data_IF_074459036392
#
_entry.id   IF_074459036392
#
_cell.length_a   1.000
_cell.length_b   1.000
_cell.length_c   1.000
_cell.angle_alpha   90.00
_cell.angle_beta   90.00
_cell.angle_gamma   90.00
#
_symmetry.space_group_name_H-M   'P 1'
#
loop_
_entity.id
_entity.type
_entity.pdbx_description
1 polymer ?
#
# COMPACT_ATOMS: atom_id res chain seq x y z
N UNK A 1 -11.29 -13.08 -3.36
CA UNK A 1 -10.05 -12.58 -3.02
C UNK A 1 -9.89 -11.78 -1.98
N UNK A 2 -9.69 -11.59 -0.86
CA UNK A 2 -9.94 -10.91 0.10
C UNK A 2 -9.05 -8.92 0.01
N UNK A 3 -7.76 -9.62 -0.32
CA UNK A 3 -6.98 -8.22 -0.95
C UNK A 3 -7.83 -7.10 -1.94
N UNK A 4 -8.44 -7.94 -3.14
CA UNK A 4 -8.74 -6.93 -4.18
C UNK A 4 -9.77 -6.29 -3.60
N UNK A 5 -10.67 -6.50 -2.96
CA UNK A 5 -11.85 -6.14 -2.34
C UNK A 5 -11.32 -5.38 -1.41
N UNK A 6 -10.75 -5.13 0.01
CA UNK A 6 -10.02 -4.53 0.65
C UNK A 6 -9.43 -2.88 -0.12
N UNK A 7 -8.90 -3.21 -0.97
CA UNK A 7 -8.37 -2.43 -2.05
C UNK A 7 -9.24 -1.36 -2.16
N UNK A 8 -10.22 -2.28 -2.98
CA UNK A 8 -11.46 -1.14 -3.94
C UNK A 8 -11.81 -0.62 -2.70
N UNK A 9 -12.62 -1.09 -1.69
CA UNK A 9 -13.41 -0.50 -0.42
C UNK A 9 -12.47 0.96 0.35
N UNK A 10 -11.42 0.60 0.44
CA UNK A 10 -10.05 1.52 1.13
C UNK A 10 -9.78 2.57 0.10
N UNK A 11 -10.06 2.58 -0.85
CA UNK A 11 -9.54 3.12 -1.92
C UNK A 11 -10.88 4.26 -2.31
N UNK A 12 -12.04 3.90 -2.43
CA UNK A 12 -13.25 4.26 -2.34
C UNK A 12 -13.05 5.43 -0.93
N UNK A 13 -13.71 5.29 0.05
CA UNK A 13 -13.24 6.09 1.58
C UNK A 13 -12.09 6.57 1.22
N UNK A 14 -10.75 6.76 1.03
CA UNK A 14 -9.57 7.73 0.39
C UNK A 14 -10.19 8.50 -0.43
N UNK A 15 -10.61 8.31 -1.73
CA UNK A 15 -10.93 9.07 -2.66
C UNK A 15 -11.89 9.89 -2.33
N UNK A 16 -12.95 9.36 -1.55
CA UNK A 16 -13.93 10.45 -0.87
C UNK A 16 -13.33 11.08 -0.12
N UNK A 17 -12.57 11.00 0.69
CA UNK A 17 -11.74 11.87 1.84
C UNK A 17 -11.56 13.26 1.13
N UNK A 18 -9.89 13.02 -0.03
CA UNK A 18 -9.83 13.68 -0.97
C UNK A 18 -10.24 14.37 -1.84
N UNK A 19 -11.73 14.52 -2.65
CA UNK A 19 -13.14 15.16 -2.74
C UNK A 19 -13.42 15.99 -1.64
N UNK A 20 -13.24 15.92 -0.64
CA UNK A 20 -14.26 17.08 0.28
C UNK A 20 -14.93 16.29 1.54
N UNK A 21 -14.52 14.86 1.66
CA UNK A 21 -15.24 13.87 2.56
C UNK A 21 -14.11 14.15 4.08
N UNK A 22 -13.72 15.36 4.49
CA UNK A 22 -13.56 15.81 5.27
C UNK A 22 -13.67 17.13 6.08
N UNK A 23 -13.41 17.79 7.41
CA UNK A 23 -13.94 18.60 8.01
C UNK A 23 -13.56 19.73 7.51
N UNK A 24 -13.26 19.70 6.90
CA UNK A 24 -12.35 21.73 5.71
C UNK A 24 -13.60 21.03 4.74
N UNK A 25 -13.71 20.22 4.22
CA UNK A 25 -14.60 20.23 2.60
C UNK A 25 -13.69 20.46 1.64
N UNK A 26 -11.98 20.21 1.95
CA UNK A 26 -10.85 20.51 1.48
C UNK A 26 -10.88 19.39 0.01
N UNK A 27 -10.68 19.68 -1.32
CA UNK A 27 -9.71 19.30 -2.13
C UNK A 27 -8.50 18.74 -1.73
N UNK A 28 -8.04 17.39 -2.03
CA UNK A 28 -6.71 16.98 -1.78
C UNK A 28 -6.15 16.69 -2.82
N UNK A 29 -4.95 17.29 -3.54
CA UNK A 29 -4.59 16.43 -5.00
C UNK A 29 -4.19 15.18 -4.72
N UNK A 30 -4.73 14.25 -5.79
CA UNK A 30 -4.18 13.04 -5.84
C UNK A 30 -2.88 12.45 -5.88
N UNK A 31 -2.26 11.44 -5.23
CA UNK A 31 -0.54 11.11 -5.38
C UNK A 31 -0.88 10.00 -5.54
N UNK A 32 0.24 9.42 -6.25
CA UNK A 32 0.58 7.70 -6.73
C UNK A 32 1.93 7.86 -5.65
N UNK A 33 2.16 6.34 -5.14
CA UNK A 33 1.11 5.40 -5.63
C UNK A 33 0.00 5.25 -4.61
N UNK A 34 -0.68 4.39 -4.66
CA UNK A 34 -1.26 4.02 -3.27
C UNK A 34 -0.98 2.60 -3.55
N UNK A 35 -0.79 2.76 -1.84
CA UNK A 35 -0.18 1.58 -1.13
C UNK A 35 -0.74 1.03 -0.24
N UNK A 36 -0.66 -0.51 -0.24
CA UNK A 36 -1.32 -1.30 0.51
C UNK A 36 -0.52 -1.99 1.49
N UNK A 37 -0.71 -1.83 2.85
CA UNK A 37 -0.11 -2.67 3.62
C UNK A 37 -0.99 -4.43 3.92
N UNK A 38 -0.02 -4.87 3.87
CA UNK A 38 -0.76 -6.52 4.12
C UNK A 38 -0.15 -6.89 5.55
N UNK A 39 -0.91 -7.40 6.53
CA UNK A 39 -0.04 -8.00 7.23
C UNK A 39 -1.09 -9.72 7.47
N UNK A 40 -0.53 -10.70 6.99
CA UNK A 40 -0.93 -11.72 7.14
C UNK A 40 -1.62 -12.37 8.11
N UNK A 41 -2.61 -13.02 8.15
CA UNK A 41 -3.04 -13.22 9.13
C UNK A 41 -2.44 -14.51 10.06
N UNK A 42 -2.65 -14.67 11.65
CA UNK A 42 -1.50 -15.52 12.16
C UNK A 42 -2.08 -17.21 11.79
N UNK A 43 -2.64 -17.92 11.09
CA UNK A 43 -2.89 -18.96 10.79
C UNK A 43 -4.31 -19.04 9.74
N UNK A 44 -4.84 -19.88 9.28
CA UNK A 44 -5.58 -20.33 8.18
C UNK A 44 -7.16 -20.07 8.69
N UNK A 45 -7.60 -19.61 9.53
CA UNK A 45 -8.49 -19.20 10.14
C UNK A 45 -8.76 -17.98 10.85
N UNK A 46 -7.35 -17.32 10.34
CA UNK A 46 -7.03 -15.47 10.80
C UNK A 46 -7.23 -14.73 9.64
N UNK A 47 -8.14 -13.85 9.72
CA UNK A 47 -7.90 -12.71 8.26
C UNK A 47 -6.57 -12.05 8.51
N UNK A 48 -6.36 -11.78 7.02
CA UNK A 48 -5.48 -10.50 7.09
C UNK A 48 -5.69 -9.18 7.18
N UNK A 49 -5.14 -8.67 7.60
CA UNK A 49 -5.18 -6.57 7.87
C UNK A 49 -4.52 -6.33 6.57
N UNK A 50 -5.57 -5.45 5.99
CA UNK A 50 -5.18 -4.61 4.89
C UNK A 50 -5.50 -3.17 5.85
N UNK A 51 -4.27 -2.70 4.45
CA UNK A 51 -4.35 -0.88 5.61
C UNK A 51 -3.87 -0.06 4.07
N UNK A 52 -4.80 0.74 3.30
CA UNK A 52 -4.93 1.35 2.25
C UNK A 52 -4.26 2.45 2.56
N UNK A 53 -3.75 3.20 1.84
CA UNK A 53 -3.04 4.99 1.92
C UNK A 53 -2.52 5.39 0.63
N UNK A 54 -3.14 6.68 0.63
CA UNK A 54 -2.62 7.68 -0.12
C UNK A 54 -1.69 8.59 0.54
N UNK A 55 -0.76 9.00 -0.17
CA UNK A 55 0.36 9.99 0.15
C UNK A 55 -0.45 11.02 0.07
N UNK A 56 -0.02 11.80 1.22
CA UNK A 56 -0.61 13.36 1.39
C UNK A 56 0.58 14.41 0.41
N UNK A 57 -0.02 14.99 0.36
CA UNK A 57 0.83 16.13 -1.03
C UNK A 57 1.90 17.13 0.16
N UNK A 58 2.59 17.08 -0.34
CA UNK A 58 3.62 18.00 1.00
C UNK A 58 3.33 19.36 1.46
N UNK A 59 2.57 19.87 0.64
CA UNK A 59 1.94 21.12 1.25
C UNK A 59 1.24 21.13 2.42
N UNK A 60 0.45 19.93 2.10
CA UNK A 60 -0.64 19.88 3.73
C UNK A 60 0.16 18.48 4.22
N UNK A 61 1.32 18.07 4.91
CA UNK A 61 1.84 17.29 5.80
C UNK A 61 1.54 17.60 7.16
N UNK A 62 2.27 19.00 7.39
CA UNK A 62 1.77 19.93 8.27
C UNK A 62 0.66 20.07 9.06
N UNK A 63 -0.31 19.92 8.06
CA UNK A 63 -1.77 20.02 8.93
C UNK A 63 -3.13 19.20 7.74
N UNK A 64 -3.00 17.86 7.89
CA UNK A 64 -3.50 17.46 6.33
C UNK A 64 -5.34 17.64 7.08
N UNK A 65 -6.06 18.06 6.00
CA UNK A 65 -7.48 18.16 7.13
C UNK A 65 -8.08 16.62 7.88
N UNK A 66 -8.67 17.24 8.46
CA UNK A 66 -9.03 15.85 9.31
C UNK A 66 -10.44 14.89 8.57
N UNK A 67 -10.01 13.87 8.47
CA UNK A 67 -11.46 12.99 7.75
C UNK A 67 -12.43 13.03 8.74
N UNK A 68 -13.99 13.06 7.89
CA UNK A 68 -14.87 12.87 8.58
C UNK A 68 -15.68 11.30 8.61
N UNK A 69 -15.17 10.33 7.62
CA UNK A 69 -15.50 8.87 8.01
C UNK A 69 -14.72 8.45 9.03
N UNK A 70 -14.98 7.74 9.80
CA UNK A 70 -14.55 6.69 11.14
C UNK A 70 -13.42 5.48 10.74
N UNK A 71 -13.65 5.17 9.54
CA UNK A 71 -12.79 4.59 8.90
C UNK A 71 -11.59 4.97 8.56
N UNK A 72 -11.44 6.78 8.24
CA UNK A 72 -10.18 7.02 7.60
C UNK A 72 -9.57 7.45 8.47
N UNK A 73 -8.13 7.55 8.85
CA UNK A 73 -7.58 8.34 9.93
C UNK A 73 -6.13 8.78 8.85
N UNK A 74 -5.37 9.68 9.99
CA UNK A 74 -3.77 9.93 9.38
C UNK A 74 -3.01 8.92 9.94
N UNK A 75 -2.00 8.00 9.19
CA UNK A 75 -0.78 7.54 9.11
C UNK A 75 0.31 8.46 9.33
N UNK A 76 1.11 8.40 10.38
CA UNK A 76 2.66 8.50 10.87
C UNK A 76 3.17 7.59 9.99
N UNK A 77 3.88 7.30 8.90
CA UNK A 77 4.43 6.11 8.65
C UNK A 77 5.89 6.67 8.52
N UNK A 78 6.63 5.61 9.23
CA UNK A 78 7.92 5.73 9.68
C UNK A 78 8.58 5.39 8.56
N UNK A 79 10.03 6.05 9.09
CA UNK A 79 11.19 5.59 8.05
C UNK A 79 11.00 4.35 7.95
N UNK A 80 11.44 3.48 6.93
CA UNK A 80 11.58 2.24 6.62
C UNK A 80 12.85 2.12 5.20
N UNK A 81 13.61 1.11 4.98
CA UNK A 81 14.43 0.50 4.06
C UNK A 81 13.61 -0.90 3.57
N UNK A 82 13.32 -0.66 2.28
CA UNK A 82 12.57 -1.73 1.66
C UNK A 82 13.21 -2.39 0.36
N UNK A 83 13.16 -3.84 0.14
CA UNK A 83 13.47 -4.09 -1.33
C UNK A 83 12.45 -4.23 -1.90
N UNK A 84 12.57 -3.62 -3.15
CA UNK A 84 11.02 -3.47 -4.23
C UNK A 84 11.28 -4.25 -5.37
N UNK A 85 10.64 -5.32 -5.74
CA UNK A 85 10.44 -5.43 -7.15
C UNK A 85 9.12 -4.90 -8.03
N UNK A 86 9.29 -4.50 -9.16
CA UNK A 86 8.56 -3.65 -10.55
C UNK A 86 7.94 -4.74 -11.38
N UNK A 87 6.55 -5.31 -11.25
CA UNK A 87 5.99 -5.52 -12.42
C UNK A 87 4.77 -4.61 -13.52
N UNK A 88 4.63 -5.24 -14.88
CA UNK A 88 3.72 -4.99 -15.38
C UNK A 88 1.95 -5.47 -15.14
N UNK A 89 1.54 -5.31 -16.20
CA UNK A 89 0.11 -5.72 -16.61
C UNK A 89 -0.89 -5.11 -15.18
N UNK A 90 -2.00 -5.93 -15.65
CA UNK A 90 -3.29 -5.58 -14.29
C UNK A 90 -2.87 -6.53 -13.37
N UNK A 91 -2.21 -6.34 -12.41
CA UNK A 91 -2.38 -6.32 -11.08
C UNK A 91 -3.79 -6.70 -10.62
N UNK A 92 -3.44 -7.97 -9.86
CA UNK A 92 -4.71 -9.12 -8.99
C UNK A 92 -3.80 -9.55 -7.76
N UNK A 93 -4.57 -9.77 -6.49
CA UNK A 93 -3.73 -11.03 -5.79
C UNK A 93 -3.23 -11.94 -6.12
N UNK A 94 -3.52 -12.74 -6.69
CA UNK A 94 -2.74 -14.14 -7.53
C UNK A 94 -1.25 -13.08 -8.43
N UNK A 95 -1.42 -12.35 -8.98
CA UNK A 95 -0.16 -12.06 -9.65
C UNK A 95 1.25 -10.92 -8.65
N UNK A 96 0.19 -10.48 -7.53
CA UNK A 96 0.85 -9.81 -6.31
C UNK A 96 1.44 -11.11 -5.62
N UNK A 97 0.51 -12.18 -5.19
CA UNK A 97 1.87 -13.44 -4.53
C UNK A 97 3.04 -13.52 -5.35
N UNK A 98 2.32 -13.97 -6.76
CA UNK A 98 3.28 -14.68 -7.62
C UNK A 98 5.04 -13.80 -7.43
N UNK A 99 4.37 -12.44 -7.53
CA UNK A 99 5.94 -11.33 -7.63
C UNK A 99 5.89 -11.25 -6.65
N UNK A 100 5.38 -11.47 -5.14
CA UNK A 100 6.20 -11.46 -3.79
C UNK A 100 7.06 -12.46 -3.65
N UNK A 101 6.74 -13.90 -4.13
CA UNK A 101 7.46 -15.06 -3.88
C UNK A 101 8.58 -14.44 -4.59
N UNK A 102 8.31 -14.05 -5.70
CA UNK A 102 10.26 -14.05 -6.48
C UNK A 102 10.68 -12.95 -6.25
N UNK A 103 10.54 -12.19 -5.53
CA UNK A 103 11.27 -10.90 -4.98
C UNK A 103 11.88 -11.88 -3.46
N UNK A 104 11.47 -12.50 -2.91
CA UNK A 104 11.70 -13.25 -1.91
C UNK A 104 12.55 -14.52 -1.98
N UNK A 105 12.17 -14.96 -2.94
CA UNK A 105 13.69 -16.09 -3.55
C UNK A 105 14.78 -15.44 -3.70
N UNK A 106 14.17 -14.02 -4.54
CA UNK A 106 15.73 -13.35 -4.81
C UNK A 106 16.31 -12.86 -3.85
N UNK A 107 16.00 -12.62 -2.81
CA UNK A 107 16.63 -11.73 -1.49
C UNK A 107 17.45 -13.01 -0.75
N UNK A 108 16.50 -14.13 -0.29
CA UNK A 108 17.03 -15.40 0.13
C UNK A 108 18.69 -16.23 -0.81
N UNK A 109 18.31 -15.83 -2.36
CA UNK A 109 19.19 -16.12 -3.15
C UNK A 109 20.75 -15.46 -2.89
N UNK A 110 20.21 -14.21 -2.45
CA UNK A 110 21.43 -13.39 -2.27
C UNK A 110 21.87 -12.65 -0.93
N UNK A 111 21.56 -13.59 0.11
CA UNK A 111 21.88 -13.51 1.08
C UNK A 111 21.17 -12.69 2.09
N UNK A 112 19.96 -11.70 1.71
CA UNK A 112 19.62 -10.46 2.22
C UNK A 112 18.37 -11.28 3.71
N UNK A 113 18.27 -10.21 4.15
CA UNK A 113 17.89 -9.87 5.42
C UNK A 113 16.86 -9.23 5.60
N UNK A 114 15.30 -9.92 5.41
CA UNK A 114 14.20 -9.08 5.56
C UNK A 114 13.56 -9.48 6.30
N UNK A 115 12.30 -9.09 6.72
CA UNK A 115 10.88 -9.30 7.72
C UNK A 115 9.91 -10.34 7.07
N UNK A 116 9.23 -11.05 7.38
CA UNK A 116 7.77 -11.75 6.68
C UNK A 116 6.95 -11.21 6.37
N UNK A 117 6.78 -10.18 7.53
CA UNK A 117 5.75 -9.01 7.99
C UNK A 117 5.91 -8.01 8.13
N UNK A 118 5.08 -6.71 8.25
CA UNK A 118 4.03 -6.82 7.11
C UNK A 118 5.22 -6.59 5.83
N UNK A 119 3.88 -6.98 4.58
CA UNK A 119 4.48 -6.75 3.21
C UNK A 119 3.51 -5.25 2.40
N UNK A 120 4.37 -4.51 1.22
CA UNK A 120 3.31 -4.02 0.67
C UNK A 120 3.55 -3.92 -0.55
N UNK A 121 2.09 -3.59 -1.15
CA UNK A 121 1.81 -3.81 -2.58
C UNK A 121 1.68 -1.90 -3.25
N UNK A 122 1.96 -1.58 -4.41
CA UNK A 122 2.32 -0.32 -4.69
C UNK A 122 1.69 -0.19 -5.98
N UNK A 123 0.19 0.64 -6.53
CA UNK A 123 -0.15 0.61 -8.05
C UNK A 123 -0.33 2.30 -8.13
N UNK A 124 0.31 2.60 -9.13
CA UNK A 124 1.07 3.78 -9.58
C UNK A 124 -0.11 4.63 -10.45
N UNK A 125 -1.07 3.38 -11.12
CA UNK A 125 -1.74 4.07 -12.70
C UNK A 125 -3.33 3.64 -11.90
N UNK A 126 -4.05 4.84 -12.31
CA UNK A 126 -5.37 4.73 -12.37
C UNK A 126 -6.28 3.60 -13.75
N UNK A 127 -7.34 3.15 -12.87
CA UNK A 127 -7.89 2.18 -13.36
C UNK A 127 -8.32 2.32 -14.90
N UNK A 128 -8.04 3.62 -15.74
CA UNK A 128 -8.60 3.52 -17.18
C UNK A 128 -7.27 3.57 -17.58
N UNK A 129 -5.85 3.27 -16.96
CA UNK A 129 -4.79 3.43 -17.73
C UNK A 129 -4.65 1.67 -18.14
N UNK A 130 -4.80 1.02 -19.19
CA UNK A 130 -5.10 -0.07 -20.45
C UNK A 130 -3.43 -0.35 -20.55
N UNK A 131 -2.32 0.55 -20.57
CA UNK A 131 -0.91 -0.21 -21.17
C UNK A 131 -0.32 0.33 -20.10
N UNK A 132 1.30 0.32 -19.95
CA UNK A 132 2.56 0.38 -19.63
C UNK A 132 2.09 0.57 -17.91
N UNK A 133 1.20 -0.40 -17.13
CA UNK A 133 0.99 -0.07 -15.48
C UNK A 133 2.51 -0.43 -15.24
N UNK A 134 2.06 -0.04 -13.96
CA UNK A 134 3.68 -0.15 -13.34
C UNK A 134 3.03 -0.47 -11.50
N UNK A 135 3.21 -1.58 -11.28
CA UNK A 135 3.14 -2.51 -9.97
C UNK A 135 4.06 -2.70 -9.39
N UNK A 136 4.17 -2.45 -7.58
CA UNK A 136 4.82 -2.93 -7.08
C UNK A 136 4.94 -3.47 -5.68
N UNK A 137 5.78 -4.99 -5.39
CA UNK A 137 5.85 -5.29 -3.91
C UNK A 137 7.12 -4.92 -3.35
N UNK A 138 6.73 -4.63 -2.07
CA UNK A 138 7.50 -4.30 -1.14
C UNK A 138 7.92 -5.53 0.16
N UNK A 139 9.34 -5.89 0.04
CA UNK A 139 9.94 -6.60 1.72
C UNK A 139 10.37 -5.65 2.20
N UNK A 140 10.29 -5.39 3.53
CA UNK A 140 10.58 -4.82 4.41
C UNK A 140 12.41 -5.05 4.83
N UNK A 141 13.42 -4.34 4.58
CA UNK A 141 14.90 -4.79 5.51
C UNK A 141 14.91 -4.96 7.16
N UNK A 142 15.25 -5.80 7.23
CA UNK A 142 15.09 -6.04 9.13
C UNK A 142 16.25 -4.52 9.32
N UNK A 143 15.71 -4.47 10.23
CA UNK A 143 16.38 -3.22 11.11
C UNK A 143 17.43 -3.65 12.05
N UNK A 144 18.90 -3.24 11.60
CA UNK A 144 20.31 -3.23 12.13
C UNK A 144 19.85 -2.83 13.74
N UNK A 145 19.53 -4.18 14.47
CA UNK A 145 19.37 -3.82 16.34
C UNK A 145 20.74 -2.92 16.30
N UNK A 146 20.21 -1.46 16.99
CA UNK A 146 21.26 -0.54 17.75
C UNK A 146 21.54 -0.79 18.38
#
# INVERSE_FOLDING_TARGET
>A
MQGDEATKTGFRRLFSYIQGNNQNKASVEMTAPVTCRVVPGAGPACESQFTISFYIPDELQSNPPEPSDTNVFMEDRKEFTAYVRTYGGFSNDEMKREELLKLLESLKRDGAEFVDAPYYTAGYDAPFKLINRKNEVWVLKKAEEQ
#
